data_IF_820440533654
#
_entry.id   IF_820440533654
#
_cell.length_a   1.000
_cell.length_b   1.000
_cell.length_c   1.000
_cell.angle_alpha   90.00
_cell.angle_beta   90.00
_cell.angle_gamma   90.00
#
_symmetry.space_group_name_H-M   'P 1'
#
loop_
_entity.id
_entity.type
_entity.pdbx_description
1 polymer ?
#
# COMPACT_ATOMS: atom_id res chain seq x y z
N UNK A 1 13.21 12.58 6.26
CA UNK A 1 12.39 13.94 6.23
C UNK A 1 11.08 13.39 5.24
N UNK A 2 10.09 13.69 6.16
CA UNK A 2 8.86 13.29 5.24
C UNK A 2 8.85 14.97 4.07
N UNK A 3 8.32 14.66 2.73
CA UNK A 3 8.28 15.32 1.72
C UNK A 3 6.35 15.62 1.84
N UNK A 4 6.67 17.00 1.78
CA UNK A 4 5.44 18.03 1.58
C UNK A 4 4.49 17.90 0.31
N UNK A 5 3.08 17.65 0.17
CA UNK A 5 2.35 17.27 -1.25
C UNK A 5 2.51 18.49 -2.12
N UNK A 6 2.44 18.69 -3.31
CA UNK A 6 2.55 19.52 -3.98
C UNK A 6 1.40 20.48 -4.34
N UNK A 7 0.31 19.81 -4.15
CA UNK A 7 -1.16 20.40 -4.42
C UNK A 7 -1.40 20.66 -3.30
N UNK A 8 -1.28 20.38 -2.03
CA UNK A 8 -2.16 20.36 -0.55
C UNK A 8 -1.15 21.61 0.49
N UNK A 9 0.26 21.22 -0.06
CA UNK A 9 0.99 21.39 1.10
C UNK A 9 1.36 21.01 2.86
N UNK A 10 0.79 19.75 2.59
CA UNK A 10 0.34 18.56 3.49
C UNK A 10 1.63 17.68 3.47
N UNK A 11 2.14 17.01 5.37
CA UNK A 11 3.08 16.15 5.30
C UNK A 11 2.29 14.83 4.37
N UNK A 12 2.88 14.12 3.73
CA UNK A 12 2.86 12.97 2.91
C UNK A 12 3.25 11.73 3.83
N UNK A 13 2.02 10.95 4.54
CA UNK A 13 2.04 9.91 5.41
C UNK A 13 1.57 8.68 4.73
N UNK A 14 0.55 8.94 3.94
CA UNK A 14 0.61 7.47 3.40
C UNK A 14 1.15 6.81 2.27
N UNK A 15 1.43 5.31 2.93
CA UNK A 15 2.27 4.65 1.64
C UNK A 15 1.28 4.64 0.61
N UNK A 16 1.11 4.77 -0.66
CA UNK A 16 0.79 4.18 -1.71
C UNK A 16 1.95 3.49 -2.77
N UNK A 17 2.01 3.18 -4.11
CA UNK A 17 2.46 2.73 -4.92
C UNK A 17 2.95 4.71 -6.00
N UNK A 18 3.84 4.19 -6.59
CA UNK A 18 3.92 5.61 -7.63
C UNK A 18 2.88 5.47 -8.27
N UNK A 19 2.63 4.78 -8.74
CA UNK A 19 1.02 4.36 -9.92
C UNK A 19 0.02 5.09 -9.10
N UNK A 20 -0.29 4.76 -8.51
CA UNK A 20 -0.84 5.32 -7.49
C UNK A 20 -1.17 6.58 -7.17
N UNK A 21 -0.18 7.28 -6.54
CA UNK A 21 0.51 8.80 -6.78
C UNK A 21 0.02 9.24 -8.09
N UNK A 22 0.50 8.74 -9.23
CA UNK A 22 0.43 9.83 -10.30
C UNK A 22 -0.96 9.47 -10.39
N UNK A 23 -1.39 8.53 -10.18
CA UNK A 23 -3.20 8.59 -10.80
C UNK A 23 -4.08 10.00 -9.68
N UNK A 24 -3.90 9.84 -8.60
CA UNK A 24 -4.18 10.70 -7.45
C UNK A 24 -3.83 12.22 -7.70
N UNK A 25 -2.54 12.51 -8.15
CA UNK A 25 -2.00 13.71 -8.39
C UNK A 25 -2.61 14.21 -9.99
N UNK A 26 -3.11 13.76 -10.78
CA UNK A 26 -3.26 13.59 -11.69
C UNK A 26 -5.01 13.21 -12.23
N UNK A 27 -5.07 13.42 -10.76
CA UNK A 27 -7.04 13.41 -11.07
C UNK A 27 -7.52 12.60 -11.92
N UNK A 28 -6.93 11.21 -12.37
CA UNK A 28 -7.57 10.30 -12.78
C UNK A 28 -8.67 9.94 -12.36
N UNK A 29 -10.21 8.95 -13.19
CA UNK A 29 -10.80 8.76 -12.59
C UNK A 29 -10.52 7.37 -12.09
N UNK A 30 -11.15 7.15 -10.53
CA UNK A 30 -10.61 6.19 -10.05
C UNK A 30 -11.02 4.60 -10.60
N UNK A 31 -12.34 5.04 -10.85
CA UNK A 31 -13.78 4.11 -11.94
C UNK A 31 -12.82 3.04 -12.99
N UNK A 32 -11.83 3.61 -13.55
CA UNK A 32 -11.05 3.06 -14.27
C UNK A 32 -9.54 2.24 -14.00
N UNK A 33 -9.58 2.21 -12.28
CA UNK A 33 -8.54 1.14 -12.43
C UNK A 33 -8.97 1.02 -10.79
N UNK A 34 -8.40 -0.39 -10.89
CA UNK A 34 -8.63 -2.05 -9.59
C UNK A 34 -7.50 -1.19 -9.00
N UNK A 35 -7.74 -1.49 -7.28
CA UNK A 35 -6.96 -0.62 -6.16
C UNK A 35 -6.60 -1.71 -5.06
N UNK A 36 -5.93 -2.30 -4.42
CA UNK A 36 -5.58 -3.35 -3.47
C UNK A 36 -5.49 -2.31 -2.20
N UNK A 37 -5.75 -2.33 -1.16
CA UNK A 37 -5.06 -2.24 0.41
C UNK A 37 -4.24 -3.36 0.65
N UNK A 38 -3.09 -3.16 0.47
CA UNK A 38 -2.09 -4.48 1.13
C UNK A 38 -1.53 -4.58 2.37
N UNK A 39 -1.93 -4.77 3.49
CA UNK A 39 -1.56 -5.06 4.85
C UNK A 39 -0.61 -6.04 5.19
N UNK A 40 0.76 -5.01 5.85
CA UNK A 40 1.86 -5.63 6.53
C UNK A 40 1.74 -5.95 7.93
N UNK A 41 1.62 -7.20 8.29
CA UNK A 41 1.55 -7.02 9.84
C UNK A 41 2.70 -7.64 10.33
N UNK A 42 3.07 -7.01 11.14
CA UNK A 42 4.53 -6.77 11.77
C UNK A 42 4.36 -7.73 12.77
N UNK A 43 5.35 -8.47 13.32
CA UNK A 43 5.05 -9.47 14.41
C UNK A 43 6.63 -9.57 15.01
N UNK A 44 6.67 -9.64 16.43
CA UNK A 44 7.50 -9.78 17.27
C UNK A 44 7.05 -10.86 18.61
N UNK A 45 8.21 -11.91 18.90
CA UNK A 45 8.00 -13.08 19.55
C UNK A 45 6.29 -13.69 19.66
N UNK A 46 5.90 -13.58 18.26
CA UNK A 46 4.83 -14.47 18.74
C UNK A 46 3.46 -13.26 18.46
N UNK A 47 3.46 -11.92 18.77
CA UNK A 47 2.69 -10.77 19.07
C UNK A 47 2.50 -10.31 18.10
N UNK A 48 1.45 -9.42 17.54
CA UNK A 48 1.46 -9.03 16.50
C UNK A 48 2.03 -7.14 17.25
N UNK A 49 2.93 -6.51 16.63
CA UNK A 49 3.10 -5.58 17.39
C UNK A 49 2.90 -4.01 16.55
N UNK A 50 2.23 -4.48 15.02
CA UNK A 50 1.47 -2.89 14.15
C UNK A 50 1.13 -3.80 12.81
N UNK A 51 0.44 -2.49 12.39
CA UNK A 51 -0.09 -3.22 10.83
C UNK A 51 0.63 -2.07 9.64
N UNK A 52 0.80 -1.94 8.72
CA UNK A 52 0.93 -1.29 7.92
C UNK A 52 0.56 -0.97 6.89
N UNK A 53 -0.11 -0.31 6.03
CA UNK A 53 -0.71 -0.25 4.66
C UNK A 53 -0.22 0.67 4.19
N UNK A 54 -0.69 -0.27 2.74
CA UNK A 54 0.09 0.12 1.80
C UNK A 54 -1.19 0.02 0.40
N UNK A 55 -1.43 1.38 -0.58
CA UNK A 55 -2.42 1.39 -1.11
C UNK A 55 -1.62 0.98 -3.13
N UNK A 56 -2.02 0.01 -3.60
CA UNK A 56 -1.58 -0.73 -4.63
C UNK A 56 -2.47 -0.53 -5.76
N UNK A 57 -2.45 -0.63 -7.05
CA UNK A 57 -2.98 -0.82 -8.00
C UNK A 57 -3.04 -2.22 -8.80
N UNK A 58 -3.41 -2.86 -9.32
CA UNK A 58 -3.82 -3.98 -9.95
C UNK A 58 -2.58 -4.38 -10.76
N UNK A 59 -1.98 -3.87 -11.31
CA UNK A 59 -1.06 -3.73 -11.87
C UNK A 59 0.18 -4.14 -11.48
N UNK A 60 0.61 -3.26 -10.21
CA UNK A 60 1.74 -3.32 -8.93
C UNK A 60 1.09 -4.79 -8.34
N UNK A 61 0.03 -5.31 -8.44
CA UNK A 61 -0.23 -6.24 -7.29
C UNK A 61 0.84 -7.61 -7.83
N UNK A 62 0.42 -7.77 -9.87
CA UNK A 62 0.63 -8.68 -10.52
C UNK A 62 1.87 -8.79 -10.25
N UNK A 63 2.74 -7.21 -10.80
CA UNK A 63 4.20 -7.12 -10.55
C UNK A 63 5.10 -7.77 -9.29
N UNK A 64 4.13 -7.98 -8.41
CA UNK A 64 4.85 -8.97 -7.50
C UNK A 64 4.51 -9.68 -6.93
N UNK A 65 4.23 -10.56 -8.03
CA UNK A 65 3.84 -12.08 -8.07
C UNK A 65 2.66 -12.49 -7.70
N UNK A 66 1.36 -11.88 -7.04
CA UNK A 66 0.62 -12.13 -6.50
C UNK A 66 -0.84 -11.88 -6.95
N UNK A 67 -1.67 -12.89 -6.57
CA UNK A 67 -3.06 -13.03 -7.62
C UNK A 67 -4.06 -11.70 -6.59
N UNK A 68 -4.75 -11.08 -7.84
CA UNK A 68 -4.99 -9.74 -6.85
C UNK A 68 -6.52 -10.06 -6.26
N UNK A 69 -6.45 -8.71 -5.13
CA UNK A 69 -7.41 -9.12 -4.25
C UNK A 69 -7.75 -7.60 -4.15
N UNK A 70 -9.25 -6.87 -3.51
CA UNK A 70 -8.96 -5.86 -3.33
C UNK A 70 -8.65 -5.75 -1.62
N UNK A 71 -8.14 -6.75 -0.40
CA UNK A 71 -7.37 -6.26 0.30
C UNK A 71 -6.62 -7.89 0.06
N UNK A 72 -5.08 -7.73 0.67
CA UNK A 72 -4.23 -8.86 0.72
C UNK A 72 -3.83 -8.10 2.29
N UNK A 73 -3.36 -9.44 2.89
CA UNK A 73 -2.58 -9.34 4.21
C UNK A 73 -1.27 -10.19 3.81
N UNK A 74 -0.48 -9.30 4.63
CA UNK A 74 1.23 -10.33 4.42
C UNK A 74 1.52 -10.07 6.07
N UNK A 75 2.44 -10.92 6.16
CA UNK A 75 2.98 -10.97 7.80
C UNK A 75 4.60 -11.02 7.66
N UNK A 76 5.14 -9.72 8.29
CA UNK A 76 6.57 -9.42 8.41
C UNK A 76 7.11 -10.19 9.87
N UNK A 77 7.59 -11.69 10.14
CA UNK A 77 7.65 -12.17 11.22
C UNK A 77 9.22 -12.20 10.93
N UNK A 78 10.26 -12.09 11.97
CA UNK A 78 11.99 -12.30 12.21
C UNK A 78 12.12 -13.73 11.49
N UNK A 79 11.86 -14.84 11.94
CA UNK A 79 12.85 -15.76 12.21
C UNK A 79 12.10 -17.20 11.14
N UNK A 80 10.22 -17.12 10.81
CA UNK A 80 9.95 -18.07 10.36
C UNK A 80 10.02 -18.52 8.96
N UNK A 81 10.12 -19.81 8.81
CA UNK A 81 10.40 -19.86 7.40
C UNK A 81 9.20 -19.65 6.71
N UNK A 82 8.46 -19.97 7.22
CA UNK A 82 6.41 -19.73 6.50
C UNK A 82 6.70 -18.15 5.65
N UNK A 83 7.08 -17.01 6.58
CA UNK A 83 7.14 -15.56 5.97
C UNK A 83 8.30 -15.23 5.37
N UNK A 84 8.83 -16.31 4.58
CA UNK A 84 10.25 -15.49 4.09
C UNK A 84 9.48 -15.59 2.61
N UNK A 85 8.16 -15.92 1.87
CA UNK A 85 7.59 -15.41 0.61
C UNK A 85 6.92 -13.79 0.98
N UNK A 86 6.31 -13.77 2.03
CA UNK A 86 5.87 -12.94 2.56
C UNK A 86 6.89 -11.41 2.54
N UNK A 87 8.35 -12.01 3.17
CA UNK A 87 9.56 -10.79 3.04
C UNK A 87 9.89 -10.96 1.60
N UNK A 88 9.80 -11.74 0.51
CA UNK A 88 10.41 -10.98 -0.54
C UNK A 88 9.35 -10.43 -1.21
N UNK A 89 8.23 -10.58 -0.85
CA UNK A 89 7.14 -9.25 -1.32
C UNK A 89 7.33 -8.34 -1.17
N UNK A 90 7.21 -8.19 0.10
CA UNK A 90 8.22 -6.97 0.34
C UNK A 90 9.21 -6.00 0.25
N UNK A 91 9.74 -6.99 0.15
CA UNK A 91 11.27 -6.12 -0.29
C UNK A 91 11.23 -6.08 -2.06
N UNK A 92 10.77 -6.40 -2.25
CA UNK A 92 10.47 -6.03 -3.94
C UNK A 92 9.21 -4.86 -3.99
N UNK A 93 8.24 -4.90 -3.07
CA UNK A 93 7.35 -3.54 -2.93
C UNK A 93 8.14 -2.23 -2.82
N UNK A 94 9.01 -2.35 -2.09
CA UNK A 94 9.95 -1.04 -1.90
C UNK A 94 10.12 -0.22 -2.76
N UNK A 95 10.79 -0.56 -3.97
CA UNK A 95 10.83 0.02 -5.11
C UNK A 95 9.77 0.81 -5.91
N UNK A 96 8.99 0.15 -5.44
CA UNK A 96 7.34 1.00 -6.37
C UNK A 96 6.79 1.96 -5.47
N UNK A 97 7.45 2.29 -4.06
CA UNK A 97 6.49 2.90 -2.99
C UNK A 97 6.97 4.54 -3.20
N UNK A 98 6.17 5.21 -2.70
CA UNK A 98 6.14 6.34 -2.45
C UNK A 98 4.82 7.08 -1.63
N UNK A 99 4.92 8.21 -1.29
CA UNK A 99 4.08 9.20 -0.36
C UNK A 99 3.18 10.07 -1.14
N UNK A 100 1.94 10.25 -0.40
CA UNK A 100 0.47 11.24 -0.35
C UNK A 100 0.08 11.64 1.08
N UNK A 101 0.03 13.03 0.91
CA UNK A 101 -0.96 13.69 1.80
C UNK A 101 -2.33 12.85 1.90
N UNK A 102 -3.10 13.28 3.18
CA UNK A 102 -4.03 12.42 3.69
C UNK A 102 -5.47 13.21 2.75
N UNK A 103 -5.28 14.39 2.25
CA UNK A 103 -6.28 15.03 0.93
C UNK A 103 -6.50 14.06 -0.09
N UNK A 104 -4.89 13.73 -0.13
CA UNK A 104 -4.96 13.27 -1.82
C UNK A 104 -5.53 11.69 -1.75
N UNK A 105 -5.40 10.91 -0.68
CA UNK A 105 -5.80 9.64 -0.17
C UNK A 105 -7.41 9.69 -0.14
N UNK A 106 -7.67 10.70 0.41
CA UNK A 106 -9.16 10.56 0.47
C UNK A 106 -10.43 10.04 -0.01
N UNK A 107 -10.27 10.10 -1.72
CA UNK A 107 -10.84 9.56 -2.70
C UNK A 107 -11.10 8.11 -2.34
N UNK A 108 -9.65 7.73 -2.30
CA UNK A 108 -9.25 5.90 -2.51
C UNK A 108 -9.92 5.44 -1.43
N UNK A 109 -9.56 6.47 0.04
CA UNK A 109 -10.29 5.36 0.97
C UNK A 109 -11.72 5.49 1.15
N UNK A 110 -12.33 6.36 0.62
CA UNK A 110 -13.78 6.68 0.59
C UNK A 110 -14.47 5.33 -0.34
N UNK A 111 -13.69 4.52 -1.10
CA UNK A 111 -14.33 3.79 -1.76
C UNK A 111 -14.43 2.20 -0.96
N UNK A 112 -15.70 1.80 -1.01
CA UNK A 112 -16.25 0.48 -0.30
C UNK A 112 -15.81 -0.91 -0.84
N UNK A 113 -14.27 -0.76 -0.96
CA UNK A 113 -13.70 -1.83 -1.70
C UNK A 113 -12.90 -3.21 -0.57
N UNK A 114 -12.66 -2.08 0.89
CA UNK A 114 -12.00 -2.68 1.81
C UNK A 114 -12.54 -3.63 2.77
N UNK A 115 -13.76 -3.12 2.59
CA UNK A 115 -14.82 -4.68 3.94
C UNK A 115 -14.62 -4.07 5.09
N UNK A 116 -14.49 -3.04 5.41
CA UNK A 116 -14.83 -2.46 7.13
C UNK A 116 -15.87 -2.19 7.30
#
# INVERSE_FOLDING_TARGET
>A
MLGLCPIHNEPEYTNVSRKVKEILHENKPLSQYSFCRLTVHKWEDGVEIGAHYYFLEKEDVLTLGLPFDTVIHLNDRDIEKKSLNDRFVIQKMRPLLSTVCMRCIAPLKDLSLWGD
#
